data_IF_625683915869
#
_entry.id   IF_625683915869
#
_cell.length_a   1.000
_cell.length_b   1.000
_cell.length_c   1.000
_cell.angle_alpha   90.00
_cell.angle_beta   90.00
_cell.angle_gamma   90.00
#
_symmetry.space_group_name_H-M   'P 1'
#
loop_
_entity.id
_entity.type
_entity.pdbx_description
1 polymer ?
#
# COMPACT_ATOMS: atom_id res chain seq x y z
N UNK A 1 -20.32 -14.07 -1.90
CA UNK A 1 -19.03 -13.40 -0.52
C UNK A 1 -18.11 -13.55 -1.33
N UNK A 2 -17.19 -12.48 -1.73
CA UNK A 2 -16.40 -12.49 -2.28
C UNK A 2 -15.75 -11.74 -1.14
N UNK A 3 -14.64 -12.24 -0.89
CA UNK A 3 -13.45 -12.10 0.28
C UNK A 3 -12.56 -12.76 -0.52
N UNK A 4 -11.62 -11.64 -1.48
CA UNK A 4 -10.50 -11.86 -2.27
C UNK A 4 -10.43 -10.58 -2.73
N UNK A 5 -9.68 -9.75 -1.26
CA UNK A 5 -8.88 -8.78 -1.68
C UNK A 5 -8.23 -8.99 -0.33
N UNK A 6 -6.83 -9.54 -0.64
CA UNK A 6 -5.91 -9.77 0.78
C UNK A 6 -5.08 -8.25 0.99
N UNK A 7 -6.00 -7.11 0.74
CA UNK A 7 -6.03 -5.91 0.78
C UNK A 7 -7.31 -5.38 1.16
N UNK A 8 -7.05 -4.45 1.97
CA UNK A 8 -8.68 -3.54 1.59
C UNK A 8 -8.47 -1.97 1.21
N UNK A 9 -8.94 -1.57 0.37
CA UNK A 9 -9.16 0.26 -0.21
C UNK A 9 -9.29 0.70 0.44
N UNK A 10 -8.49 1.96 1.41
CA UNK A 10 -8.82 2.74 1.65
C UNK A 10 -9.45 4.20 1.18
N UNK A 11 -10.41 4.57 1.18
CA UNK A 11 -10.85 5.51 0.76
C UNK A 11 -11.96 6.50 1.92
N UNK A 12 -12.59 7.58 0.70
CA UNK A 12 -13.56 8.53 1.66
C UNK A 12 -15.34 7.67 1.76
N UNK A 13 -14.97 6.44 1.39
CA UNK A 13 -16.67 5.47 1.96
C UNK A 13 -15.41 4.22 3.17
N UNK A 14 -14.79 4.09 3.10
CA UNK A 14 -14.54 3.12 3.87
C UNK A 14 -13.43 3.82 5.13
N UNK A 15 -13.30 4.69 5.18
CA UNK A 15 -12.67 5.94 6.13
C UNK A 15 -12.90 5.27 7.46
N UNK A 16 -14.65 5.96 7.40
CA UNK A 16 -15.26 5.95 8.85
C UNK A 16 -15.56 4.44 9.45
N UNK A 17 -15.68 3.24 8.41
CA UNK A 17 -15.09 2.17 8.94
C UNK A 17 -13.43 1.84 9.80
N UNK A 18 -12.66 2.22 9.14
CA UNK A 18 -11.84 2.36 9.57
C UNK A 18 -11.35 3.38 11.22
N UNK A 19 -11.80 4.61 11.15
CA UNK A 19 -11.66 5.39 11.82
C UNK A 19 -12.10 4.58 13.12
N UNK A 20 -13.57 3.97 13.51
CA UNK A 20 -14.00 2.90 14.17
C UNK A 20 -13.70 1.88 14.42
N UNK A 21 -12.50 1.20 13.89
CA UNK A 21 -11.33 0.16 14.36
C UNK A 21 -9.87 0.85 15.23
N UNK A 22 -10.12 2.69 14.91
CA UNK A 22 -9.13 2.89 15.65
C UNK A 22 -9.37 3.88 16.53
N UNK A 23 -10.26 3.95 16.57
CA UNK A 23 -11.17 4.37 18.19
C UNK A 23 -11.25 3.55 18.87
N UNK A 24 -11.71 2.13 18.70
CA UNK A 24 -12.36 0.91 19.46
C UNK A 24 -10.99 0.72 19.93
N UNK A 25 -9.58 0.73 19.05
CA UNK A 25 -8.49 -0.22 19.89
C UNK A 25 -7.81 1.15 20.55
N UNK A 26 -8.39 2.27 20.79
CA UNK A 26 -7.69 2.81 21.45
C UNK A 26 -8.23 3.13 22.83
N UNK A 27 -9.76 3.21 23.02
CA UNK A 27 -10.57 3.30 23.87
C UNK A 27 -10.32 1.60 24.74
N UNK A 28 -9.23 0.95 24.03
CA UNK A 28 -8.94 -0.26 24.85
C UNK A 28 -7.55 -0.09 25.75
N UNK A 29 -6.95 1.16 25.13
CA UNK A 29 -5.39 1.70 25.69
C UNK A 29 -4.13 0.74 24.55
N UNK A 30 -4.53 0.18 23.52
CA UNK A 30 -3.90 -0.77 22.66
C UNK A 30 -3.54 0.70 21.16
N UNK A 31 -2.54 0.14 20.38
CA UNK A 31 -1.29 1.27 19.45
C UNK A 31 -2.11 0.44 18.24
N UNK A 32 -2.01 1.40 17.28
CA UNK A 32 -2.44 0.33 15.80
C UNK A 32 -0.97 1.42 14.65
N UNK A 33 -0.90 0.12 13.93
CA UNK A 33 -0.13 -0.08 13.29
C UNK A 33 -0.71 -0.20 12.04
N UNK A 34 -0.41 0.71 10.84
CA UNK A 34 -1.20 0.52 9.43
C UNK A 34 -0.23 0.25 8.51
N UNK A 35 -0.14 -1.14 7.52
CA UNK A 35 0.27 -1.62 6.66
C UNK A 35 -0.25 -0.88 5.76
N UNK A 36 0.83 -0.49 5.13
CA UNK A 36 -0.30 0.19 3.58
C UNK A 36 1.47 -0.37 2.44
N UNK A 37 0.51 -1.10 1.44
CA UNK A 37 0.89 -1.75 0.28
C UNK A 37 0.94 -0.62 -0.96
N UNK A 38 2.16 -0.04 -1.39
CA UNK A 38 2.07 0.78 -2.80
C UNK A 38 1.75 0.22 -3.78
N UNK A 39 1.91 -1.37 -4.20
CA UNK A 39 1.47 -2.12 -5.05
C UNK A 39 1.91 -3.43 -4.85
N UNK A 40 1.55 -4.23 -5.95
CA UNK A 40 1.86 -6.05 -5.71
C UNK A 40 2.75 -6.12 -6.28
N UNK A 41 3.26 -5.75 -7.34
CA UNK A 41 4.40 -6.31 -7.84
C UNK A 41 3.97 -7.33 -8.75
N UNK A 42 4.84 -8.18 -8.95
CA UNK A 42 5.39 -9.71 -9.75
C UNK A 42 4.42 -10.87 -9.17
N UNK A 43 3.78 -10.51 -8.07
CA UNK A 43 2.92 -11.52 -7.07
C UNK A 43 1.59 -11.50 -7.63
N UNK A 44 1.05 -10.37 -7.71
CA UNK A 44 -0.36 -10.36 -8.71
C UNK A 44 -0.43 -10.86 -9.70
N UNK A 45 -2.36 -11.37 -9.93
CA UNK A 45 -2.29 -12.25 -11.15
C UNK A 45 -2.87 -11.03 -12.49
N UNK A 46 -3.46 -9.84 -11.86
CA UNK A 46 -3.88 -8.98 -12.45
C UNK A 46 -3.26 -7.35 -11.80
N UNK A 47 -3.79 -6.42 -12.72
CA UNK A 47 -3.42 -5.12 -11.95
C UNK A 47 -5.06 -4.52 -12.60
N UNK A 48 -5.58 -3.35 -11.83
CA UNK A 48 -6.79 -2.47 -11.93
C UNK A 48 -6.95 -1.85 -13.21
N UNK A 49 -5.47 -1.59 -13.87
CA UNK A 49 -5.25 -1.03 -15.22
C UNK A 49 -5.36 -2.13 -16.46
N UNK A 50 -4.64 -3.13 -16.50
CA UNK A 50 -4.17 -4.22 -17.36
C UNK A 50 -4.16 -5.10 -17.07
N UNK A 51 -4.49 -6.60 -17.67
CA UNK A 51 -4.56 -7.59 -17.73
C UNK A 51 -3.84 -8.46 -17.14
N UNK A 52 -2.55 -7.92 -16.81
CA UNK A 52 -0.82 -8.47 -16.35
C UNK A 52 -0.67 -7.75 -14.71
N UNK A 53 0.25 -8.47 -14.80
CA UNK A 53 0.61 -7.93 -13.20
C UNK A 53 1.93 -6.69 -13.82
N UNK A 54 2.11 -5.51 -12.88
CA UNK A 54 2.94 -4.35 -12.99
C UNK A 54 3.86 -4.81 -11.95
N UNK A 55 5.15 -4.60 -12.70
CA UNK A 55 6.42 -4.51 -11.90
C UNK A 55 7.82 -3.74 -12.46
N UNK A 56 8.59 -3.42 -11.71
CA UNK A 56 9.42 -2.28 -12.15
C UNK A 56 10.14 -2.78 -13.15
N UNK A 57 10.22 -3.65 -13.97
CA UNK A 57 10.78 -4.12 -15.22
C UNK A 57 9.54 -5.59 -15.91
N UNK A 58 9.60 -5.42 -16.98
CA UNK A 58 9.06 -6.72 -18.39
C UNK A 58 9.72 -8.05 -17.44
N UNK A 59 8.78 -8.59 -16.03
CA UNK A 59 9.57 -10.09 -15.91
C UNK A 59 8.54 -10.94 -15.95
N UNK A 60 8.69 -11.90 -16.08
CA UNK A 60 8.01 -13.17 -16.12
C UNK A 60 6.70 -12.70 -14.23
N UNK A 61 5.95 -13.20 -13.93
CA UNK A 61 5.51 -13.32 -12.70
C UNK A 61 5.58 -14.35 -12.38
N UNK A 62 5.83 -14.17 -10.70
CA UNK A 62 5.95 -14.83 -9.91
C UNK A 62 5.09 -16.20 -10.06
N UNK A 63 4.01 -16.22 -10.02
CA UNK A 63 3.03 -17.33 -9.99
C UNK A 63 2.44 -17.92 -11.33
N UNK A 64 2.26 -16.93 -12.62
CA UNK A 64 2.75 -17.28 -13.86
C UNK A 64 3.12 -17.00 -14.78
N UNK A 65 4.91 -17.54 -14.94
CA UNK A 65 5.94 -17.52 -15.69
C UNK A 65 5.66 -17.25 -17.05
N UNK A 66 4.64 -17.78 -17.76
CA UNK A 66 3.89 -17.05 -19.27
C UNK A 66 3.56 -15.73 -18.92
N UNK A 67 3.12 -14.87 -18.16
CA UNK A 67 2.58 -13.63 -18.21
C UNK A 67 3.89 -13.00 -18.35
N UNK A 68 3.98 -11.96 -18.89
CA UNK A 68 5.31 -10.63 -18.67
C UNK A 68 4.78 -9.62 -17.95
N UNK A 69 5.43 -9.40 -17.17
CA UNK A 69 4.86 -7.94 -15.86
C UNK A 69 4.61 -6.68 -17.15
N UNK A 70 3.68 -5.50 -17.04
CA UNK A 70 3.87 -4.60 -17.86
C UNK A 70 5.14 -3.66 -16.64
N UNK A 71 6.17 -3.60 -17.56
CA UNK A 71 6.57 -2.59 -17.01
C UNK A 71 6.33 -0.84 -16.42
N UNK A 72 6.44 -0.78 -14.89
CA UNK A 72 5.86 0.83 -14.90
C UNK A 72 6.77 2.00 -15.36
N UNK A 73 5.63 2.60 -16.44
CA UNK A 73 6.30 4.02 -16.41
C UNK A 73 6.84 5.05 -15.28
N UNK A 74 7.80 5.93 -15.56
CA UNK A 74 7.93 7.28 -15.05
C UNK A 74 6.19 7.67 -14.12
N UNK A 75 5.49 8.20 -15.17
CA UNK A 75 4.31 8.66 -14.64
C UNK A 75 3.28 7.76 -13.80
N UNK A 76 3.03 6.63 -13.79
CA UNK A 76 2.49 5.48 -13.33
C UNK A 76 3.43 5.31 -11.98
N UNK A 77 4.59 5.75 -11.96
CA UNK A 77 4.96 5.94 -11.02
C UNK A 77 4.54 6.94 -9.60
N UNK A 78 4.52 8.04 -10.58
CA UNK A 78 3.97 9.50 -9.62
C UNK A 78 2.25 9.29 -9.24
N UNK A 79 1.50 8.41 -10.39
CA UNK A 79 0.31 7.91 -9.96
C UNK A 79 0.06 6.94 -8.33
N UNK A 80 1.12 6.20 -8.53
CA UNK A 80 1.54 5.12 -7.26
C UNK A 80 1.76 6.10 -5.83
N UNK A 81 2.54 7.07 -6.25
CA UNK A 81 3.23 7.66 -5.16
C UNK A 81 2.01 8.69 -4.43
N UNK A 82 0.82 9.42 -5.77
CA UNK A 82 0.05 10.45 -4.84
C UNK A 82 -1.45 9.27 -4.39
N UNK A 83 -1.56 8.35 -4.87
CA UNK A 83 -2.66 7.29 -4.19
C UNK A 83 -1.91 6.90 -2.98
N UNK A 84 -0.27 6.45 -2.71
CA UNK A 84 0.20 6.28 -1.41
C UNK A 84 0.41 7.57 -0.58
N UNK A 85 0.11 8.87 -1.15
CA UNK A 85 0.49 10.17 -0.34
C UNK A 85 -1.17 10.05 0.20
N UNK A 86 -2.36 9.98 -0.40
CA UNK A 86 -4.05 9.96 -0.23
C UNK A 86 -3.97 9.04 0.23
N UNK A 87 -3.57 7.99 0.78
CA UNK A 87 -3.58 6.75 2.32
C UNK A 87 -2.95 6.97 3.42
N UNK A 88 -1.51 7.55 2.88
CA UNK A 88 -0.99 8.55 4.22
C UNK A 88 -1.99 9.33 5.47
N UNK A 89 -2.66 10.32 4.74
CA UNK A 89 -3.09 11.14 5.09
C UNK A 89 -4.82 11.01 5.62
N UNK A 90 -5.63 10.37 4.90
CA UNK A 90 -6.37 9.07 5.39
C UNK A 90 -6.22 8.46 6.78
N UNK A 91 -4.75 7.87 6.96
CA UNK A 91 -4.45 6.78 8.34
C UNK A 91 -3.67 8.22 9.41
N UNK A 92 -3.40 8.85 8.77
CA UNK A 92 -3.48 10.04 9.54
C UNK A 92 -4.09 10.85 10.34
N UNK A 93 -5.08 10.89 9.64
CA UNK A 93 -6.67 11.70 10.03
C UNK A 93 -7.17 10.63 11.08
N UNK A 94 -7.34 9.52 10.94
CA UNK A 94 -7.82 8.15 11.75
C UNK A 94 -6.60 8.24 12.68
N UNK A 95 -6.10 8.98 13.19
CA UNK A 95 -5.42 8.70 14.42
C UNK A 95 -4.12 7.26 14.62
N UNK A 96 -3.80 6.84 13.49
CA UNK A 96 -3.08 5.43 13.80
C UNK A 96 -1.66 6.47 14.02
N UNK A 97 -0.74 5.58 15.04
CA UNK A 97 0.43 5.49 15.93
C UNK A 97 1.37 5.41 15.00
N UNK A 98 1.55 4.34 14.10
CA UNK A 98 2.70 3.78 13.58
C UNK A 98 2.24 3.34 12.22
N UNK A 99 2.85 3.41 10.81
CA UNK A 99 2.72 3.04 9.10
C UNK A 99 3.89 2.65 9.31
N UNK A 100 3.66 1.30 8.57
CA UNK A 100 4.19 0.53 7.75
C UNK A 100 4.15 0.79 6.72
N UNK A 101 5.60 0.53 6.24
CA UNK A 101 5.19 0.67 4.30
C UNK A 101 5.76 -1.13 3.94
N UNK A 102 4.66 -2.08 3.63
CA UNK A 102 5.22 -3.30 2.99
C UNK A 102 5.88 -3.20 1.50
N UNK A 103 7.22 -3.79 2.12
CA UNK A 103 8.61 -2.95 0.94
C UNK A 103 9.28 -4.89 0.97
N UNK A 104 8.51 -5.91 1.79
CA UNK A 104 9.02 -7.39 1.28
C UNK A 104 8.21 -8.47 0.58
N UNK A 105 8.91 -9.25 0.16
CA UNK A 105 8.15 -10.74 -0.16
C UNK A 105 8.04 -10.62 -1.96
N UNK A 106 8.43 -9.97 -3.03
CA UNK A 106 8.00 -9.61 -3.93
C UNK A 106 7.07 -8.07 -4.38
N UNK A 107 7.02 -7.54 -3.57
CA UNK A 107 6.01 -6.21 -3.62
C UNK A 107 7.38 -5.42 -3.86
N UNK A 108 6.77 -3.98 -4.88
CA UNK A 108 7.34 -3.15 -5.57
C UNK A 108 8.42 -2.29 -4.50
N UNK A 109 9.62 -2.61 -4.63
CA UNK A 109 10.63 -2.43 -3.51
C UNK A 109 10.86 -0.80 -3.55
N UNK A 110 10.68 0.02 -4.45
CA UNK A 110 11.59 1.36 -4.55
C UNK A 110 10.59 2.65 -4.26
N UNK A 111 10.37 2.56 -2.92
CA UNK A 111 9.89 3.80 -2.24
C UNK A 111 10.92 4.76 -1.65
N UNK A 112 11.91 4.77 -1.93
CA UNK A 112 13.15 5.79 -1.23
C UNK A 112 12.48 7.02 -0.89
N UNK A 113 12.23 7.38 -1.77
CA UNK A 113 11.81 9.24 -1.43
C UNK A 113 10.22 9.28 -0.47
N UNK A 114 9.83 8.34 -0.74
CA UNK A 114 8.26 8.23 0.30
C UNK A 114 8.58 8.36 1.27
N UNK A 115 9.80 7.55 1.91
CA UNK A 115 9.74 7.25 3.38
C UNK A 115 10.46 8.51 3.64
N UNK A 116 11.44 9.12 3.26
CA UNK A 116 11.86 10.68 3.33
C UNK A 116 10.64 11.71 3.67
N UNK A 117 9.90 11.33 3.08
CA UNK A 117 8.12 12.76 2.87
C UNK A 117 7.60 12.36 4.27
N UNK A 118 7.53 11.00 4.77
CA UNK A 118 6.70 10.49 5.62
C UNK A 118 6.91 10.70 6.97
N UNK A 119 8.74 10.67 7.13
CA UNK A 119 9.06 10.62 8.02
C UNK A 119 9.77 12.32 8.79
N UNK A 120 9.56 13.39 7.82
CA UNK A 120 9.45 14.56 8.46
C UNK A 120 8.91 15.00 9.71
N UNK A 121 7.80 14.03 10.02
CA UNK A 121 6.88 14.46 10.66
C UNK A 121 6.55 13.42 11.83
N UNK A 122 7.25 12.85 12.78
CA UNK A 122 7.21 12.03 13.80
C UNK A 122 6.07 11.29 14.35
N UNK A 123 5.92 10.23 13.20
CA UNK A 123 5.34 8.90 13.75
C UNK A 123 6.47 7.72 13.42
N UNK A 124 6.52 6.69 14.04
CA UNK A 124 7.42 5.56 13.74
C UNK A 124 6.87 4.91 12.02
N UNK A 125 7.94 4.91 11.18
CA UNK A 125 7.75 4.45 9.88
C UNK A 125 8.73 3.39 9.60
N UNK A 126 7.69 2.11 9.81
CA UNK A 126 8.80 0.61 9.70
C UNK A 126 8.93 0.20 8.23
N UNK A 127 9.72 0.39 7.81
CA UNK A 127 10.05 -0.11 6.45
C UNK A 127 10.29 -1.78 6.58
N UNK A 128 9.46 -2.83 6.32
CA UNK A 128 9.84 -4.03 6.06
C UNK A 128 10.07 -4.74 4.86
#
# INVERSE_FOLDING_TARGET
MELSGVSAVLDENTFDQFLKIADDIHANGGKVCTQIVPGYGAISTDSKRYDVPVSASAIPSIYLPSIICHEITIDEIREIQDGFRKTVKLVKKAGVDAIQIHAYGGYCRKPRKIADAVLEGRKAVLAL
#
